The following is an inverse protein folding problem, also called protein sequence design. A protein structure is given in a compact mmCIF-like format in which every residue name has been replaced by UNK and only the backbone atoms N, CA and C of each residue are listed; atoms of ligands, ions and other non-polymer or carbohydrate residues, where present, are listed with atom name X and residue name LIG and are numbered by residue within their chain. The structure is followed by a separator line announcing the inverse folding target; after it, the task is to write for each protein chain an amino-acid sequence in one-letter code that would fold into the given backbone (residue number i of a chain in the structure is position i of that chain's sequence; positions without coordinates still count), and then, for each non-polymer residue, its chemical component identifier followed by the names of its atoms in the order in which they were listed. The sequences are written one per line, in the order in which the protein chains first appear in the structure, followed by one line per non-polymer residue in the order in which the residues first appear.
data_IF_750738274163
#
_entry.id   IF_750738274163
#
_cell.length_a   1.000
_cell.length_b   1.000
_cell.length_c   1.000
_cell.angle_alpha   90.00
_cell.angle_beta   90.00
_cell.angle_gamma   90.00
#
_symmetry.space_group_name_H-M   'P 1'
#
loop_
_entity.id
_entity.type
_entity.pdbx_description
1 polymer ?
#
# COMPACT_ATOMS: atom_id res chain seq x y z
N UNK A 1 -2.93 -43.19 25.60
CA UNK A 1 -1.44 -43.06 25.33
C UNK A 1 -1.99 -41.74 25.06
N UNK A 2 -1.57 -40.81 25.30
CA UNK A 2 -2.03 -39.37 24.90
C UNK A 2 -0.99 -38.38 23.59
N UNK A 3 -1.49 -38.11 22.58
CA UNK A 3 -0.79 -36.87 22.00
C UNK A 3 -0.71 -36.02 22.49
N UNK A 4 0.43 -35.32 23.31
CA UNK A 4 0.47 -33.79 23.84
C UNK A 4 -0.12 -32.86 22.87
N UNK A 5 -0.72 -32.06 22.92
CA UNK A 5 -0.95 -30.98 22.43
C UNK A 5 -0.57 -29.71 22.15
N UNK A 6 1.00 -29.49 21.97
CA UNK A 6 2.31 -28.50 22.11
C UNK A 6 3.20 -28.53 21.55
N UNK A 7 2.76 -29.22 19.84
CA UNK A 7 3.66 -29.13 18.96
C UNK A 7 4.29 -28.16 17.78
N UNK A 8 2.99 -26.96 17.71
CA UNK A 8 3.08 -25.65 16.86
C UNK A 8 2.49 -24.46 17.44
N UNK A 9 3.26 -23.79 17.81
CA UNK A 9 3.39 -22.38 18.20
C UNK A 9 4.56 -22.02 17.95
N UNK A 10 5.45 -22.04 16.54
CA UNK A 10 6.27 -21.27 15.80
C UNK A 10 5.72 -20.05 15.07
N UNK A 11 5.06 -19.09 16.18
CA UNK A 11 4.57 -18.01 15.59
C UNK A 11 5.92 -17.26 15.62
N UNK A 12 6.33 -16.96 14.20
CA UNK A 12 7.64 -16.00 14.24
C UNK A 12 6.65 -14.48 14.54
N UNK A 13 7.74 -14.21 15.79
CA UNK A 13 7.50 -12.74 16.03
C UNK A 13 7.96 -11.99 15.12
N UNK A 14 7.47 -10.54 15.48
CA UNK A 14 7.55 -9.96 14.22
C UNK A 14 8.94 -9.30 14.02
N UNK A 15 9.42 -9.70 13.02
CA UNK A 15 10.31 -8.66 11.86
C UNK A 15 11.67 -8.61 12.44
N UNK A 16 12.41 -9.15 11.39
CA UNK A 16 13.85 -9.27 11.06
C UNK A 16 13.07 -8.27 10.20
N UNK A 17 13.05 -7.04 9.81
CA UNK A 17 13.62 -5.90 9.33
C UNK A 17 15.41 -5.87 9.07
N UNK A 18 16.11 -6.65 7.99
CA UNK A 18 17.30 -6.67 8.20
C UNK A 18 17.45 -5.33 8.20
N UNK A 19 18.69 -4.84 8.90
CA UNK A 19 18.59 -3.38 8.99
C UNK A 19 19.50 -3.29 7.90
N UNK A 20 19.20 -2.30 6.97
CA UNK A 20 19.56 -1.42 5.40
C UNK A 20 19.14 -1.88 4.21
N UNK A 21 18.50 -2.33 4.36
CA UNK A 21 17.73 -2.34 2.68
C UNK A 21 17.21 -0.92 2.30
N UNK A 22 17.55 -0.63 1.33
CA UNK A 22 17.57 0.94 0.79
C UNK A 22 16.17 0.69 0.07
N UNK A 23 15.63 -0.41 -0.52
CA UNK A 23 14.14 -0.74 -1.19
C UNK A 23 13.44 -0.79 0.10
N UNK A 24 13.53 -1.51 1.58
CA UNK A 24 12.35 -1.83 1.97
C UNK A 24 12.23 -0.33 3.15
N UNK A 25 12.95 1.08 3.04
CA UNK A 25 12.40 1.85 3.35
C UNK A 25 12.10 2.91 2.49
N UNK A 26 12.13 2.22 0.96
CA UNK A 26 11.30 2.94 0.04
C UNK A 26 10.46 2.57 -0.50
N UNK A 27 9.83 1.40 0.02
CA UNK A 27 8.45 0.78 -0.66
C UNK A 27 7.93 0.77 0.84
N UNK A 28 8.44 1.45 2.03
CA UNK A 28 7.44 2.04 3.59
C UNK A 28 7.48 3.22 3.05
N UNK A 29 8.05 4.05 2.56
CA UNK A 29 7.86 5.48 2.36
C UNK A 29 6.95 5.68 1.38
N UNK A 30 6.76 4.41 0.14
CA UNK A 30 6.61 4.55 -1.08
C UNK A 30 4.61 4.36 -0.85
N UNK A 31 4.41 3.61 0.41
CA UNK A 31 3.05 2.94 0.60
C UNK A 31 2.56 3.58 1.37
N UNK A 32 3.18 4.94 2.33
CA UNK A 32 3.11 5.55 2.86
C UNK A 32 1.99 6.95 2.28
N UNK A 33 3.05 7.52 1.14
CA UNK A 33 2.90 8.75 0.38
C UNK A 33 1.53 8.63 -0.28
N UNK A 34 1.49 6.95 -1.35
CA UNK A 34 0.29 6.67 -1.86
C UNK A 34 -1.09 6.61 -1.10
N UNK A 35 -0.99 6.16 0.15
CA UNK A 35 -2.04 5.86 1.07
C UNK A 35 -2.61 7.47 1.19
N UNK A 36 -1.52 7.93 1.43
CA UNK A 36 -2.28 9.84 2.39
C UNK A 36 -2.53 10.36 0.79
N UNK A 37 -2.08 9.98 -0.38
CA UNK A 37 -2.31 10.58 -1.59
C UNK A 37 -3.80 9.88 -2.06
N UNK A 38 -4.13 8.51 -2.10
CA UNK A 38 -5.66 8.11 -1.83
C UNK A 38 -6.51 8.21 -1.04
N UNK A 39 -5.69 8.66 0.50
CA UNK A 39 -7.02 9.30 1.62
C UNK A 39 -7.25 10.95 0.90
N UNK A 40 -6.54 12.03 0.66
CA UNK A 40 -6.73 13.31 -0.40
C UNK A 40 -8.00 13.42 -1.49
N UNK A 41 -7.46 12.27 -2.47
CA UNK A 41 -8.67 12.65 -3.65
C UNK A 41 -9.96 11.22 -3.31
N UNK A 42 -9.47 10.09 -2.83
CA UNK A 42 -10.76 9.61 -2.45
C UNK A 42 -11.53 9.87 -1.24
N UNK A 43 -10.76 9.61 -0.69
CA UNK A 43 -11.54 9.83 0.85
C UNK A 43 -11.28 8.00 1.20
N UNK A 44 -11.61 7.78 2.72
CA UNK A 44 -11.38 6.47 3.65
C UNK A 44 -12.81 6.08 3.68
N UNK A 45 -13.93 6.38 3.26
CA UNK A 45 -14.59 5.81 3.53
C UNK A 45 -15.35 3.99 2.78
N UNK A 46 -15.54 3.32 3.30
CA UNK A 46 -16.13 1.97 2.65
C UNK A 46 -16.33 2.02 1.34
N UNK A 47 -17.39 3.02 1.06
CA UNK A 47 -17.98 3.12 -0.65
C UNK A 47 -16.67 3.90 -1.33
N UNK A 48 -15.75 4.19 -1.28
CA UNK A 48 -14.49 4.58 -1.56
C UNK A 48 -13.59 3.25 -1.94
N UNK A 49 -13.21 2.93 -0.71
CA UNK A 49 -12.49 1.69 -0.80
C UNK A 49 -13.06 0.53 -1.83
N UNK A 50 -14.31 0.22 -2.20
CA UNK A 50 -15.43 -0.29 -3.25
C UNK A 50 -14.67 -0.30 -4.47
N UNK A 51 -14.91 1.77 -4.44
CA UNK A 51 -15.04 2.23 -6.15
C UNK A 51 -13.51 2.21 -6.32
N UNK A 52 -12.58 2.08 -5.69
CA UNK A 52 -10.58 1.91 -5.99
C UNK A 52 -10.75 0.57 -6.09
N UNK A 53 -11.39 -0.70 -5.93
CA UNK A 53 -11.18 -1.87 -6.16
C UNK A 53 -12.18 -2.29 -7.43
N UNK A 54 -12.76 -1.51 -7.78
CA UNK A 54 -13.30 -1.78 -8.83
C UNK A 54 -12.62 -1.04 -10.06
N UNK A 55 -11.94 0.16 -10.23
CA UNK A 55 -11.35 0.31 -10.80
C UNK A 55 -9.91 0.10 -10.92
N UNK A 56 -9.31 -0.43 -10.18
CA UNK A 56 -8.20 -1.17 -10.11
C UNK A 56 -8.03 -2.40 -10.01
N UNK A 57 -9.56 -3.40 -10.13
CA UNK A 57 -9.66 -4.66 -10.30
C UNK A 57 -9.20 -5.58 -8.81
N UNK A 58 -8.42 -4.86 -8.33
CA UNK A 58 -8.24 -5.35 -6.79
C UNK A 58 -9.10 -5.68 -5.58
N UNK A 59 -8.87 -6.94 -4.87
CA UNK A 59 -10.08 -6.81 -4.38
C UNK A 59 -10.37 -5.47 -2.99
N UNK A 60 -11.27 -5.68 -2.00
CA UNK A 60 -11.24 -4.46 -0.99
C UNK A 60 -10.19 -4.87 -0.19
N UNK A 61 -9.93 -5.99 0.09
CA UNK A 61 -9.01 -6.39 1.63
C UNK A 61 -7.37 -5.32 1.18
N UNK A 62 -7.11 -5.45 -0.53
CA UNK A 62 -5.77 -5.30 -0.92
C UNK A 62 -6.12 -3.75 -1.07
N UNK A 63 -7.03 -3.04 -1.30
CA UNK A 63 -7.01 -1.59 -1.32
C UNK A 63 -7.00 -0.61 0.03
N UNK A 64 -7.66 -1.60 1.19
CA UNK A 64 -7.67 -0.83 2.33
C UNK A 64 -6.53 -1.59 3.06
N UNK A 65 -5.38 -2.41 2.85
CA UNK A 65 -4.07 -2.37 2.50
C UNK A 65 -3.31 -1.08 2.53
N UNK A 66 -3.55 -1.21 0.92
CA UNK A 66 -2.94 0.04 0.47
C UNK A 66 -3.63 1.65 1.22
N UNK A 67 -4.71 1.61 1.67
CA UNK A 67 -4.82 2.86 2.82
C UNK A 67 -4.74 2.87 3.95
N UNK A 68 -3.96 2.00 4.12
CA UNK A 68 -3.80 1.90 5.63
C UNK A 68 -1.93 1.94 5.84
N UNK A 69 -1.52 2.15 4.73
CA UNK A 69 0.42 2.26 4.23
C UNK A 69 0.66 0.78 4.59
N UNK A 70 0.06 -0.82 5.04
CA UNK A 70 0.61 -1.83 5.46
C UNK A 70 1.52 -2.42 3.84
N UNK A 71 1.00 -1.70 2.60
CA UNK A 71 1.33 -2.30 1.36
C UNK A 71 1.56 -1.13 0.02
N UNK A 72 2.37 -1.15 -0.76
CA UNK A 72 2.10 -0.43 -2.24
C UNK A 72 0.80 -1.09 -3.12
N UNK A 73 0.52 -0.40 -3.92
CA UNK A 73 -0.02 -1.02 -4.98
C UNK A 73 1.15 -1.37 -6.23
N UNK A 74 0.59 -2.68 -6.69
CA UNK A 74 1.41 -2.97 -7.88
C UNK A 74 1.18 -1.69 -9.00
N UNK A 75 2.35 -2.08 -9.94
CA UNK A 75 3.18 -1.46 -10.97
C UNK A 75 1.74 -1.30 -11.53
N UNK A 76 0.64 -2.00 -12.05
CA UNK A 76 -0.08 -2.19 -13.42
C UNK A 76 -1.46 -1.46 -12.30
N UNK A 77 -1.67 -1.87 -11.02
CA UNK A 77 -2.77 -1.16 -9.96
C UNK A 77 -2.45 0.51 -10.08
N UNK A 78 -1.15 1.04 -9.82
CA UNK A 78 -0.62 2.16 -9.89
C UNK A 78 -0.62 3.16 -10.78
N UNK A 79 -0.58 2.54 -12.06
CA UNK A 79 -0.89 3.05 -13.30
C UNK A 79 -2.39 3.62 -13.50
N UNK A 80 -3.15 2.49 -13.19
CA UNK A 80 -4.58 2.96 -13.26
C UNK A 80 -5.06 3.50 -12.18
N UNK A 81 -4.54 3.61 -10.96
CA UNK A 81 -4.89 4.99 -10.12
C UNK A 81 -4.35 6.59 -10.88
N UNK A 82 -2.68 6.00 -11.37
CA UNK A 82 -2.64 7.70 -11.35
C UNK A 82 -3.59 8.36 -13.20
N UNK A 83 -4.35 7.47 -13.71
CA UNK A 83 -5.05 7.72 -15.09
C UNK A 83 -6.38 8.22 -14.44
N UNK A 84 -6.81 7.97 -12.91
CA UNK A 84 -8.19 8.47 -11.81
C UNK A 84 -7.62 9.70 -11.30
N UNK A 85 -6.71 9.33 -10.89
CA UNK A 85 -6.21 10.70 -9.28
C UNK A 85 -4.87 11.72 -9.96
N UNK A 86 -5.48 13.06 -9.91
CA UNK A 86 -3.76 14.10 -10.08
C UNK A 86 -3.36 13.90 -9.03
N UNK A 87 -3.88 13.37 -7.50
CA UNK A 87 -2.82 13.24 -6.22
C UNK A 87 -1.76 11.76 -6.30
N UNK A 88 -2.48 11.12 -6.60
CA UNK A 88 -1.58 10.00 -6.65
C UNK A 88 -0.35 10.23 -7.84
N UNK A 89 -0.82 11.27 -9.31
CA UNK A 89 -0.02 11.43 -10.05
C UNK A 89 1.44 12.27 -9.12
N UNK A 90 1.14 13.40 -8.78
CA UNK A 90 1.82 14.41 -8.50
C UNK A 90 2.42 13.50 -7.35
N UNK A 91 2.13 12.61 -6.22
CA UNK A 91 3.12 11.89 -5.57
C UNK A 91 3.74 11.00 -5.83
N UNK A 92 3.72 10.36 -7.04
CA UNK A 92 4.64 9.98 -7.72
C UNK A 92 5.77 10.45 -8.95
N UNK A 93 5.22 11.80 -8.93
CA UNK A 93 6.18 12.77 -9.69
C UNK A 93 7.31 12.86 -8.59
N UNK A 94 6.37 13.26 -7.21
CA UNK A 94 7.54 14.15 -5.66
C UNK A 94 8.32 12.66 -5.54
N UNK A 95 8.11 11.68 -5.58
CA UNK A 95 8.55 10.64 -5.25
C UNK A 95 10.09 10.52 -6.08
N UNK A 96 9.54 10.32 -7.54
CA UNK A 96 10.89 10.51 -8.82
C UNK A 96 11.81 11.60 -8.24
N UNK A 97 11.36 12.32 -7.97
CA UNK A 97 11.84 13.96 -8.13
C UNK A 97 12.00 15.05 -9.36
N UNK A 98 10.59 14.62 -9.66
CA UNK A 98 10.02 15.02 -11.37
C UNK A 98 9.26 15.88 -11.27
N UNK A 99 8.14 16.47 -10.22
CA UNK A 99 7.82 17.36 -9.60
C UNK A 99 8.17 18.51 -10.38
N UNK A 100 7.62 19.25 -11.05
CA UNK A 100 7.54 20.77 -11.66
C UNK A 100 6.68 21.30 -10.93
N UNK A 101 6.46 22.01 -10.08
CA UNK A 101 5.29 23.32 -9.76
C UNK A 101 5.74 24.40 -10.71
N UNK A 102 4.29 24.31 -11.44
CA UNK A 102 3.98 25.64 -12.17
C UNK A 102 3.95 27.11 -11.86
#
# INVERSE_FOLDING_TARGET
MSFTKKDRNFRADKGNKFPLDPSADTEAAFANIIADALRRDFGSTPAHIKHIARLTGANVRTVGNWLSARNGPSGASLVVLMRHSDEVTIAVLKLSARFRAC
#
